data_IF_353864353332
#
_entry.id   IF_353864353332
#
_cell.length_a   1.000
_cell.length_b   1.000
_cell.length_c   1.000
_cell.angle_alpha   90.00
_cell.angle_beta   90.00
_cell.angle_gamma   90.00
#
_symmetry.space_group_name_H-M   'P 1'
#
loop_
_entity.id
_entity.type
_entity.pdbx_description
1 polymer ?
#
# COMPACT_ATOMS: atom_id res chain seq x y z
N UNK A 1 -38.72 -8.82 31.35
CA UNK A 1 -37.55 -7.92 31.18
C UNK A 1 -36.41 -8.70 31.18
N UNK A 2 -36.19 -9.79 31.71
CA UNK A 2 -35.08 -11.03 32.12
C UNK A 2 -34.82 -11.60 30.38
N UNK A 3 -35.93 -11.15 29.07
CA UNK A 3 -35.03 -11.91 27.47
C UNK A 3 -34.68 -10.66 26.68
N UNK A 4 -34.95 -9.49 27.23
CA UNK A 4 -34.48 -8.40 26.30
C UNK A 4 -33.08 -8.13 26.38
N UNK A 5 -32.65 -8.59 28.41
CA UNK A 5 -31.01 -8.40 28.53
C UNK A 5 -30.14 -9.25 27.47
N UNK A 6 -30.86 -10.88 27.83
CA UNK A 6 -29.85 -11.82 26.76
C UNK A 6 -29.39 -11.22 25.76
N UNK A 7 -30.68 -10.67 25.09
CA UNK A 7 -30.90 -10.53 23.63
C UNK A 7 -29.63 -9.47 23.52
N UNK A 8 -29.76 -8.57 24.26
CA UNK A 8 -28.57 -7.49 23.81
C UNK A 8 -27.45 -8.13 24.40
N UNK A 9 -26.99 -9.10 24.84
CA UNK A 9 -25.74 -9.38 25.36
C UNK A 9 -25.65 -10.46 24.44
N UNK A 10 -26.57 -10.87 23.76
CA UNK A 10 -26.08 -11.80 22.46
C UNK A 10 -25.39 -11.02 21.44
N UNK A 11 -25.86 -10.02 21.30
CA UNK A 11 -25.87 -8.89 20.15
C UNK A 11 -24.32 -8.43 20.34
N UNK A 12 -24.51 -7.83 21.58
CA UNK A 12 -22.94 -7.58 21.75
C UNK A 12 -21.77 -8.37 21.43
N UNK A 13 -22.05 -9.71 21.75
CA UNK A 13 -21.16 -10.82 21.86
C UNK A 13 -20.61 -11.01 20.30
N UNK A 14 -21.92 -11.27 19.53
CA UNK A 14 -22.22 -11.25 18.22
C UNK A 14 -20.80 -9.90 17.61
N UNK A 15 -21.34 -9.03 18.30
CA UNK A 15 -20.31 -7.72 17.53
C UNK A 15 -19.05 -7.73 18.01
N UNK A 16 -18.60 -8.51 19.48
CA UNK A 16 -17.08 -8.21 19.97
C UNK A 16 -16.73 -9.55 19.05
N UNK A 17 -17.40 -10.72 18.43
CA UNK A 17 -16.64 -12.10 18.19
C UNK A 17 -16.45 -11.20 16.93
N UNK A 18 -16.81 -10.26 15.80
CA UNK A 18 -16.84 -10.39 14.46
C UNK A 18 -15.64 -9.56 13.92
N UNK A 19 -15.08 -8.43 15.34
CA UNK A 19 -14.26 -7.69 15.76
C UNK A 19 -12.92 -8.50 15.52
N UNK A 20 -12.60 -9.37 14.16
CA UNK A 20 -11.66 -9.89 13.95
C UNK A 20 -10.66 -8.80 13.42
N UNK A 21 -9.45 -8.69 14.62
CA UNK A 21 -8.52 -7.23 14.15
C UNK A 21 -8.28 -7.68 12.29
N UNK A 22 -8.20 -6.89 11.54
CA UNK A 22 -7.47 -6.53 10.33
C UNK A 22 -6.17 -6.63 10.49
N UNK A 23 -5.63 -7.50 10.62
CA UNK A 23 -4.07 -7.85 10.70
C UNK A 23 -2.90 -7.06 10.81
N UNK A 24 -2.53 -5.84 10.75
CA UNK A 24 -1.32 -5.20 11.26
C UNK A 24 -0.08 -6.64 11.15
N UNK A 25 0.48 -6.66 9.96
CA UNK A 25 1.17 -7.88 9.91
C UNK A 25 1.92 -7.49 8.26
N UNK A 26 3.15 -8.35 8.08
CA UNK A 26 3.53 -8.25 6.36
C UNK A 26 2.66 -8.41 5.16
N UNK A 27 2.23 -8.04 4.11
CA UNK A 27 1.17 -8.32 3.48
C UNK A 27 2.82 -8.26 1.71
N UNK A 28 1.88 -9.17 1.03
CA UNK A 28 2.46 -9.28 0.20
C UNK A 28 1.34 -8.46 -1.09
N UNK A 29 2.62 -7.66 -1.98
CA UNK A 29 1.78 -6.81 -3.06
C UNK A 29 2.22 -6.64 -4.45
N UNK A 30 1.85 -6.18 -5.26
CA UNK A 30 2.60 -5.79 -6.72
C UNK A 30 1.82 -4.29 -6.53
N UNK A 31 2.55 -3.81 -7.64
CA UNK A 31 2.37 -2.62 -8.29
C UNK A 31 1.69 -3.29 -9.62
N UNK A 32 0.09 -2.88 -9.42
CA UNK A 32 -0.72 -2.97 -11.17
C UNK A 32 -1.13 -1.81 -11.39
N UNK A 33 -0.96 -2.06 -13.09
CA UNK A 33 -1.53 -0.66 -13.88
C UNK A 33 -3.23 -0.07 -13.88
N UNK A 34 -3.65 0.54 -13.96
CA UNK A 34 -5.21 0.63 -14.10
C UNK A 34 -5.79 -0.07 -14.54
N UNK A 35 -5.30 -1.32 -15.62
CA UNK A 35 -5.95 -2.03 -16.15
C UNK A 35 -5.99 -3.36 -15.44
N UNK A 36 -5.51 -3.67 -14.45
CA UNK A 36 -5.39 -4.58 -13.34
C UNK A 36 -3.94 -5.86 -13.99
N UNK A 37 -3.50 -5.26 -14.98
CA UNK A 37 -2.11 -6.12 -15.31
C UNK A 37 -0.85 -5.76 -13.95
N UNK A 38 -0.06 -6.50 -13.82
CA UNK A 38 1.40 -6.34 -13.60
C UNK A 38 2.36 -4.84 -13.93
N UNK A 39 2.48 -4.16 -13.29
CA UNK A 39 3.45 -3.00 -13.33
C UNK A 39 4.96 -3.20 -13.70
N UNK A 40 5.68 -3.33 -14.53
CA UNK A 40 7.36 -3.14 -14.60
C UNK A 40 7.60 -2.61 -13.11
N UNK A 41 7.14 -1.71 -12.24
CA UNK A 41 7.62 -1.21 -11.18
C UNK A 41 7.46 -2.00 -10.40
N UNK A 42 7.01 -3.23 -10.31
CA UNK A 42 6.97 -4.67 -9.12
C UNK A 42 8.08 -5.20 -9.17
N UNK A 43 9.50 -5.41 -10.17
CA UNK A 43 10.45 -5.99 -10.27
C UNK A 43 11.20 -4.90 -9.47
N UNK A 44 10.92 -4.19 -9.09
CA UNK A 44 11.84 -3.35 -7.66
C UNK A 44 11.25 -3.61 -6.34
N UNK A 45 10.43 -4.27 -6.28
CA UNK A 45 10.19 -4.02 -5.04
C UNK A 45 10.32 -5.53 -3.99
N UNK A 46 10.71 -5.24 -3.20
CA UNK A 46 11.51 -5.57 -1.88
C UNK A 46 11.37 -6.42 -0.35
N UNK A 47 11.06 -7.65 -0.77
CA UNK A 47 9.64 -8.05 0.30
C UNK A 47 8.19 -7.32 0.09
N UNK A 48 7.76 -7.87 1.42
CA UNK A 48 6.44 -7.41 1.64
C UNK A 48 6.61 -6.09 2.09
N UNK A 49 4.91 -5.31 2.32
CA UNK A 49 4.94 -4.43 2.97
C UNK A 49 4.45 -4.53 4.39
N UNK A 50 5.00 -3.96 5.24
CA UNK A 50 4.60 -3.85 6.44
C UNK A 50 3.78 -2.98 6.98
N UNK A 51 2.69 -3.56 7.36
CA UNK A 51 1.25 -2.99 7.54
C UNK A 51 0.91 -2.79 9.09
N UNK A 52 0.71 -1.46 9.37
CA UNK A 52 0.75 -1.78 10.75
C UNK A 52 -0.72 -0.58 11.59
N UNK A 53 -0.67 -0.53 12.84
CA UNK A 53 -2.13 0.34 13.15
C UNK A 53 -3.17 -0.36 13.36
N UNK A 54 -4.73 0.04 12.89
CA UNK A 54 -5.65 -0.45 12.91
C UNK A 54 -6.77 0.07 12.08
N UNK A 55 -7.96 -0.44 12.45
CA UNK A 55 -9.15 -0.09 11.25
C UNK A 55 -9.03 1.34 11.69
N UNK A 56 -9.15 2.07 10.45
CA UNK A 56 -9.69 3.51 10.40
C UNK A 56 -7.99 4.53 9.99
N UNK A 57 -7.16 3.50 10.23
CA UNK A 57 -5.69 4.64 10.14
C UNK A 57 -4.43 3.36 9.96
N UNK A 58 -4.64 2.43 9.26
CA UNK A 58 -2.98 1.64 9.06
C UNK A 58 -2.31 2.75 8.08
N UNK A 59 -0.67 2.18 8.50
CA UNK A 59 0.48 2.62 8.45
C UNK A 59 0.76 1.54 7.26
N UNK A 60 1.34 1.88 5.89
CA UNK A 60 2.03 0.86 5.46
C UNK A 60 3.46 1.28 5.08
N UNK A 61 4.11 0.53 5.21
CA UNK A 61 6.06 0.70 5.01
C UNK A 61 6.15 0.22 3.81
N UNK A 62 6.26 -0.13 2.45
CA UNK A 62 7.05 0.13 0.79
C UNK A 62 8.47 -0.11 1.42
N UNK A 63 9.00 -1.34 0.27
CA UNK A 63 10.59 -1.09 0.10
C UNK A 63 10.79 -1.30 -1.23
N UNK A 64 11.74 -0.64 -1.87
CA UNK A 64 11.91 -0.82 -3.29
C UNK A 64 13.70 -0.67 -3.64
N UNK A 65 13.81 -1.62 -4.58
CA UNK A 65 15.46 -1.26 -4.67
C UNK A 65 15.99 -0.72 -5.43
N UNK A 66 17.19 0.32 -5.37
CA UNK A 66 17.25 1.18 -5.81
C UNK A 66 18.07 0.81 -7.24
N UNK A 67 17.65 -0.31 -7.91
CA UNK A 67 18.05 -0.63 -9.17
C UNK A 67 17.04 -1.59 -9.95
N UNK A 68 17.19 -1.67 -11.33
CA UNK A 68 16.29 -2.56 -12.01
C UNK A 68 16.81 -3.13 -13.52
N UNK A 69 16.13 -4.34 -13.71
CA UNK A 69 17.09 -4.91 -15.03
C UNK A 69 16.18 -4.49 -16.36
N UNK A 70 17.09 -4.00 -16.94
CA UNK A 70 16.40 -3.11 -18.15
C UNK A 70 17.26 -4.03 -19.57
N UNK A 71 16.35 -4.77 -20.33
CA UNK A 71 16.83 -5.43 -21.51
C UNK A 71 18.36 -6.64 -21.27
N UNK A 72 18.33 -6.87 -19.77
CA UNK A 72 19.25 -7.75 -19.47
C UNK A 72 20.73 -7.13 -18.33
N UNK A 73 20.24 -5.92 -18.48
CA UNK A 73 21.34 -4.68 -17.92
C UNK A 73 20.83 -4.23 -16.16
N UNK A 74 21.63 -4.62 -15.28
CA UNK A 74 21.00 -3.85 -14.25
C UNK A 74 21.53 -2.51 -14.31
N UNK A 75 20.71 -1.81 -14.33
CA UNK A 75 20.41 0.42 -14.17
C UNK A 75 20.10 0.70 -12.72
N UNK A 76 20.84 1.21 -12.03
CA UNK A 76 20.37 2.41 -11.22
C UNK A 76 19.02 3.05 -11.59
N UNK A 77 18.35 2.62 -10.24
CA UNK A 77 16.79 3.54 -10.24
C UNK A 77 16.80 4.05 -8.93
N UNK A 78 15.68 5.33 -8.65
CA UNK A 78 15.75 6.12 -7.70
C UNK A 78 14.11 6.65 -7.79
N UNK A 79 13.78 7.00 -6.68
CA UNK A 79 12.12 7.52 -7.13
C UNK A 79 11.89 8.93 -6.12
N UNK A 80 11.67 9.88 -6.66
CA UNK A 80 11.27 11.03 -6.10
C UNK A 80 10.28 11.33 -5.02
N UNK A 81 9.11 10.59 -5.30
CA UNK A 81 7.94 10.57 -4.47
C UNK A 81 7.07 8.95 -4.63
N UNK A 82 6.24 8.97 -3.30
CA UNK A 82 4.86 7.74 -3.79
C UNK A 82 3.85 9.12 -3.06
N UNK A 83 2.68 9.27 -3.82
CA UNK A 83 1.81 10.21 -3.15
C UNK A 83 0.29 9.07 -3.42
N UNK A 84 -0.58 8.91 -2.37
CA UNK A 84 -1.50 7.83 -2.38
C UNK A 84 -2.64 8.85 -2.25
N UNK A 85 -3.56 7.73 -3.12
CA UNK A 85 -5.40 8.20 -3.14
C UNK A 85 -5.34 7.42 -1.64
N UNK A 86 -6.29 8.05 -1.10
CA UNK A 86 -6.20 7.04 0.68
C UNK A 86 -8.17 7.84 0.31
N UNK A 87 -8.72 8.41 0.00
CA UNK A 87 -10.17 9.29 -0.24
C UNK A 87 -10.88 8.15 -1.10
N UNK A 88 -11.73 7.41 -0.51
CA UNK A 88 -12.29 6.44 -1.67
C UNK A 88 -11.74 5.02 -2.21
N UNK A 89 -10.98 4.67 -1.46
CA UNK A 89 -9.79 3.65 -1.56
C UNK A 89 -11.35 2.64 -1.49
N UNK A 90 -10.84 1.09 -2.18
CA UNK A 90 -9.86 0.99 -2.97
C UNK A 90 -10.04 1.35 -4.41
N UNK A 91 -11.23 2.09 -4.57
CA UNK A 91 -11.19 2.94 -5.97
C UNK A 91 -10.58 4.25 -6.04
N UNK A 92 -10.44 4.64 -4.95
CA UNK A 92 -10.06 6.30 -4.78
C UNK A 92 -11.24 7.03 -5.85
N UNK A 93 -10.84 8.65 -5.48
CA UNK A 93 -11.30 9.83 -6.21
C UNK A 93 -10.73 10.39 -7.17
N UNK A 94 -9.36 10.11 -7.33
CA UNK A 94 -8.52 10.67 -8.49
C UNK A 94 -7.76 11.59 -8.02
N UNK A 95 -7.68 11.82 -6.25
CA UNK A 95 -6.97 13.02 -5.88
C UNK A 95 -5.95 12.24 -5.06
N UNK A 96 -4.83 12.27 -4.79
CA UNK A 96 -3.76 11.96 -4.22
C UNK A 96 -2.78 12.85 -3.08
N UNK A 97 -3.66 12.70 -1.57
CA UNK A 97 -3.87 13.53 -0.60
C UNK A 97 -2.65 13.13 0.15
N UNK A 98 -2.23 12.22 0.29
CA UNK A 98 -1.15 11.39 1.11
C UNK A 98 0.31 11.32 0.20
N UNK A 99 1.32 12.02 0.57
CA UNK A 99 2.71 11.82 0.09
C UNK A 99 3.47 11.05 1.32
N UNK A 100 3.92 9.78 1.29
CA UNK A 100 4.65 9.49 1.92
C UNK A 100 5.90 9.58 1.97
N UNK A 101 6.19 9.73 3.51
CA UNK A 101 7.61 9.84 3.84
C UNK A 101 8.41 8.92 3.31
N UNK A 102 9.70 9.55 2.84
CA UNK A 102 10.74 8.72 1.70
C UNK A 102 11.71 8.84 2.71
N UNK A 103 12.44 7.75 2.61
CA UNK A 103 13.92 7.14 3.40
C UNK A 103 15.03 6.37 2.39
N UNK A 104 15.83 6.52 2.37
CA UNK A 104 17.14 6.02 1.63
C UNK A 104 17.70 5.56 2.38
N UNK A 105 18.42 4.23 2.51
CA UNK A 105 18.96 3.28 2.87
C UNK A 105 19.71 1.78 2.27
N UNK A 106 20.74 1.76 2.42
CA UNK A 106 21.16 0.32 2.11
C UNK A 106 21.48 0.29 0.73
N UNK A 107 21.11 1.13 -0.67
CA UNK A 107 20.88 0.57 -1.72
C UNK A 107 19.13 0.62 -1.79
N UNK A 108 18.58 0.91 -1.09
CA UNK A 108 16.45 0.97 -1.00
C UNK A 108 15.89 1.80 -0.52
N UNK A 109 15.06 1.93 -0.78
CA UNK A 109 14.09 3.32 -1.23
C UNK A 109 12.65 2.87 -0.24
N UNK A 110 12.15 3.35 0.99
CA UNK A 110 11.09 3.37 1.62
C UNK A 110 10.22 4.44 1.71
N UNK A 111 8.95 3.77 1.22
CA UNK A 111 7.86 5.17 1.48
C UNK A 111 7.02 4.86 2.50
N UNK A 112 6.56 5.15 3.18
CA UNK A 112 5.72 5.47 4.63
C UNK A 112 4.45 6.32 4.37
N UNK A 113 3.24 5.92 4.44
CA UNK A 113 2.12 6.66 4.77
C UNK A 113 1.33 5.54 5.66
N UNK A 114 0.28 6.90 5.91
CA UNK A 114 -0.87 6.51 6.87
C UNK A 114 -2.23 6.63 6.76
N UNK A 115 -3.02 6.19 7.53
CA UNK A 115 -4.48 6.87 7.12
C UNK A 115 -5.07 6.05 6.56
N UNK A 116 -4.71 4.69 5.59
CA UNK A 116 -5.67 3.38 5.05
C UNK A 116 -6.91 3.15 6.24
N UNK A 117 -7.83 3.71 5.40
CA UNK A 117 -9.31 2.51 6.22
C UNK A 117 -9.23 1.18 6.78
N UNK A 118 -8.83 0.50 5.41
CA UNK A 118 -9.06 -0.73 5.97
C UNK A 118 -8.33 -0.95 4.98
N UNK A 119 -7.22 -2.39 5.85
CA UNK A 119 -5.52 -3.11 5.41
C UNK A 119 -5.73 -3.89 3.84
N UNK A 120 -6.88 -4.31 4.01
CA UNK A 120 -7.54 -4.94 2.41
C UNK A 120 -7.75 -4.25 1.26
N UNK A 121 -7.68 -2.99 1.36
CA UNK A 121 -7.88 -2.08 0.32
C UNK A 121 -6.35 -1.97 -0.62
N UNK A 122 -6.93 -2.35 -1.96
CA UNK A 122 -5.77 -2.29 -2.42
C UNK A 122 -5.61 -0.08 -2.62
N UNK A 123 -4.63 -0.03 -3.03
CA UNK A 123 -4.39 1.55 -2.77
C UNK A 123 -4.27 2.31 -4.23
N UNK A 124 -4.77 3.22 -4.61
CA UNK A 124 -4.29 4.00 -5.59
C UNK A 124 -3.04 5.10 -5.40
N UNK A 125 -1.92 5.00 -6.32
CA UNK A 125 -0.85 5.76 -5.73
C UNK A 125 -0.15 6.22 -7.33
N UNK A 126 0.71 7.74 -6.70
CA UNK A 126 1.15 8.17 -8.16
C UNK A 126 2.73 7.27 -7.20
N UNK A 127 3.18 6.71 -8.44
CA UNK A 127 5.19 6.98 -7.94
C UNK A 127 5.83 7.66 -9.69
N UNK A 128 6.97 8.39 -8.85
CA UNK A 128 7.83 9.07 -9.53
C UNK A 128 8.87 8.05 -9.61
N UNK A 129 9.48 7.91 -10.48
CA UNK A 129 10.52 7.09 -11.14
C UNK A 129 11.42 7.51 -11.68
N UNK A 130 12.63 7.43 -11.61
CA UNK A 130 13.82 7.39 -12.52
C UNK A 130 14.81 6.42 -12.79
N UNK A 131 14.87 6.11 -13.97
CA UNK A 131 16.06 4.44 -14.12
C UNK A 131 17.32 5.48 -15.26
N UNK A 132 18.51 5.40 -14.62
CA UNK A 132 19.50 5.91 -15.18
C UNK A 132 19.67 5.52 -16.98
N UNK A 133 19.08 6.82 -17.38
CA UNK A 133 19.67 6.58 -18.77
C UNK A 133 18.66 6.32 -19.91
N UNK A 134 17.27 5.70 -19.15
CA UNK A 134 16.14 5.78 -19.43
C UNK A 134 15.20 6.44 -19.81
N UNK A 135 14.63 6.48 -18.33
CA UNK A 135 13.52 7.26 -18.13
C UNK A 135 13.35 8.21 -16.96
N UNK A 136 12.59 9.31 -16.93
CA UNK A 136 12.19 9.67 -15.31
C UNK A 136 10.68 9.77 -15.69
N UNK A 137 9.73 9.56 -14.94
CA UNK A 137 8.20 9.80 -15.20
C UNK A 137 7.30 9.19 -13.93
N UNK A 138 6.42 9.65 -13.89
CA UNK A 138 5.11 9.70 -12.89
C UNK A 138 4.65 8.42 -13.26
N UNK A 139 4.10 7.75 -12.53
CA UNK A 139 2.87 6.56 -13.05
C UNK A 139 1.71 6.76 -11.72
N UNK A 140 0.81 6.34 -12.73
CA UNK A 140 -0.78 5.94 -11.63
C UNK A 140 -0.19 4.53 -11.28
N UNK A 141 -0.64 4.01 -10.68
CA UNK A 141 -0.28 2.86 -10.37
C UNK A 141 -1.24 2.41 -9.35
N UNK A 142 -1.66 0.68 -8.98
CA UNK A 142 -2.11 0.64 -7.55
C UNK A 142 -1.17 0.00 -6.68
N UNK A 143 -1.54 -0.18 -5.54
CA UNK A 143 -0.55 -1.03 -4.47
C UNK A 143 -1.70 -2.14 -4.28
N UNK A 144 -1.74 -2.86 -5.44
CA UNK A 144 -2.68 -4.30 -5.57
C UNK A 144 -2.15 -5.75 -4.33
N UNK A 145 -2.90 -5.61 -3.16
CA UNK A 145 -2.67 -6.81 -2.43
C UNK A 145 -2.53 -8.30 -3.03
N UNK A 146 -1.97 -9.30 -2.38
CA UNK A 146 -1.77 -10.77 -2.88
C UNK A 146 -1.86 -11.56 -2.19
#
# INVERSE_FOLDING_TARGET
MKKRMVSVLMMMVLALALAVPAFAGDQNYQFAKADGTTSHASGSIEGPAVVTGSAGNYTVTIKLKNSGSYGGITLPASYGFLNADLNGAPGGDGTYEVTATKTVSGGYTYFTFSGLADSTFNVPVQLQTTVAGIHSSTYSLTIDWL
#
